data_IF_959041883144
#
_entry.id   IF_959041883144
#
_cell.length_a   1.000
_cell.length_b   1.000
_cell.length_c   1.000
_cell.angle_alpha   90.00
_cell.angle_beta   90.00
_cell.angle_gamma   90.00
#
_symmetry.space_group_name_H-M   'P 1'
#
loop_
_entity.id
_entity.type
_entity.pdbx_description
1 polymer ?
#
# COMPACT_ATOMS: atom_id res chain seq x y z
N UNK A 1 -4.12 -2.66 16.82
CA UNK A 1 -4.34 -4.16 16.05
C UNK A 1 -4.89 -4.31 14.99
N UNK A 2 -3.99 -3.90 13.92
CA UNK A 2 -4.15 -3.91 12.47
C UNK A 2 -3.43 -4.82 12.03
N UNK A 3 -3.68 -5.00 10.33
CA UNK A 3 -3.22 -6.41 10.03
C UNK A 3 -4.68 -7.47 10.11
N UNK A 4 -5.99 -6.87 9.08
CA UNK A 4 -6.56 -7.79 8.71
C UNK A 4 -7.53 -6.68 7.09
N UNK A 5 -6.92 -6.10 6.60
CA UNK A 5 -7.78 -5.46 5.25
C UNK A 5 -6.70 -5.15 4.30
N UNK A 6 -5.64 -6.36 4.16
CA UNK A 6 -5.18 -6.68 3.07
C UNK A 6 -5.67 -8.31 3.04
N UNK A 7 -6.94 -8.44 1.96
CA UNK A 7 -7.13 -9.69 1.72
C UNK A 7 -6.58 -10.75 1.97
N UNK A 8 -6.90 -11.94 2.59
CA UNK A 8 -6.26 -13.29 2.46
C UNK A 8 -5.34 -13.35 1.21
N UNK A 9 -4.25 -13.62 1.40
CA UNK A 9 -3.75 -14.40 -0.14
C UNK A 9 -4.92 -16.13 -0.33
N UNK A 10 -4.76 -15.95 -1.32
CA UNK A 10 -5.30 -17.88 -1.76
C UNK A 10 -4.22 -18.65 -1.26
N UNK A 11 -4.24 -19.49 -0.24
CA UNK A 11 -3.01 -20.42 -0.19
C UNK A 11 -2.59 -21.09 -1.44
N UNK A 12 -1.26 -20.82 -1.76
CA UNK A 12 -0.27 -21.24 -2.81
C UNK A 12 -0.42 -22.43 -3.03
N UNK A 13 -0.84 -23.15 -3.89
CA UNK A 13 -1.03 -24.96 -4.23
C UNK A 13 0.08 -24.87 -4.47
N UNK A 14 0.97 -25.79 -3.71
CA UNK A 14 2.15 -26.35 -4.08
C UNK A 14 1.84 -26.95 -5.28
N UNK A 15 1.80 -27.04 -6.25
CA UNK A 15 2.07 -27.72 -7.37
C UNK A 15 3.35 -27.01 -8.09
N UNK A 16 4.76 -28.30 -8.12
CA UNK A 16 5.73 -28.02 -8.75
C UNK A 16 5.76 -27.84 -10.52
N UNK A 17 5.68 -26.67 -10.76
CA UNK A 17 5.80 -26.56 -12.36
C UNK A 17 7.28 -25.71 -12.41
N UNK A 18 7.90 -26.84 -12.94
CA UNK A 18 9.64 -26.37 -13.26
C UNK A 18 9.62 -25.80 -14.36
N UNK A 19 9.57 -24.12 -14.40
CA UNK A 19 10.16 -23.44 -15.56
C UNK A 19 10.51 -22.32 -15.56
N UNK A 20 11.87 -22.30 -16.16
CA UNK A 20 13.07 -20.95 -15.81
C UNK A 20 13.22 -19.91 -15.16
N UNK A 21 14.46 -20.01 -14.44
CA UNK A 21 15.19 -19.23 -13.64
C UNK A 21 14.96 -17.80 -14.36
N UNK A 22 14.14 -17.02 -13.92
CA UNK A 22 14.48 -15.31 -14.04
C UNK A 22 16.14 -15.00 -13.59
N UNK A 23 17.08 -14.61 -14.37
CA UNK A 23 18.39 -14.46 -14.24
C UNK A 23 18.58 -13.50 -13.23
N UNK A 24 19.02 -13.17 -12.35
CA UNK A 24 19.87 -12.33 -11.13
C UNK A 24 19.74 -11.00 -11.34
N UNK A 25 19.70 -10.80 -13.07
CA UNK A 25 20.02 -9.14 -14.08
C UNK A 25 18.69 -8.02 -13.67
N UNK A 26 17.51 -8.78 -12.90
CA UNK A 26 16.40 -7.91 -12.99
C UNK A 26 15.49 -7.49 -14.72
N UNK A 27 14.74 -6.80 -14.15
CA UNK A 27 14.16 -6.84 -15.87
C UNK A 27 14.42 -5.43 -16.90
N UNK A 28 14.79 -5.91 -18.24
CA UNK A 28 15.33 -5.31 -19.17
C UNK A 28 14.20 -4.06 -20.14
N UNK A 29 14.92 -2.89 -19.99
CA UNK A 29 14.43 -2.46 -21.09
C UNK A 29 13.83 -2.55 -22.46
N UNK A 30 12.28 -3.05 -22.97
CA UNK A 30 12.07 -3.81 -23.90
C UNK A 30 11.00 -5.53 -23.81
N UNK A 31 11.72 -5.81 -22.49
CA UNK A 31 11.18 -6.70 -21.88
C UNK A 31 9.49 -7.31 -21.57
N UNK A 32 9.41 -8.56 -22.24
CA UNK A 32 7.91 -8.11 -22.55
C UNK A 32 7.55 -9.17 -21.70
N UNK A 33 6.29 -9.29 -20.64
CA UNK A 33 5.97 -10.45 -19.88
C UNK A 33 4.12 -10.32 -19.86
N UNK A 34 3.74 -11.60 -20.17
CA UNK A 34 2.01 -11.44 -20.00
C UNK A 34 2.17 -12.35 -19.28
N UNK A 35 1.03 -12.12 -18.73
CA UNK A 35 0.42 -12.61 -17.29
C UNK A 35 -1.29 -13.07 -17.82
N UNK A 36 -1.40 -13.94 -16.35
CA UNK A 36 -2.90 -14.52 -16.42
C UNK A 36 -3.81 -13.45 -15.37
N UNK A 37 -4.66 -12.82 -15.74
CA UNK A 37 -5.42 -11.86 -14.99
C UNK A 37 -6.06 -12.51 -14.24
N UNK A 38 -6.05 -11.87 -12.87
CA UNK A 38 -6.69 -12.37 -12.13
C UNK A 38 -8.27 -11.12 -11.82
N UNK A 39 -9.09 -11.76 -10.88
CA UNK A 39 -10.57 -10.80 -10.37
C UNK A 39 -10.06 -9.56 -9.57
N UNK A 40 -10.64 -8.85 -9.84
CA UNK A 40 -10.40 -7.56 -9.10
C UNK A 40 -10.86 -7.05 -7.30
N UNK A 41 -11.57 -8.12 -7.37
CA UNK A 41 -11.69 -8.45 -5.71
C UNK A 41 -12.38 -9.73 -5.68
N UNK A 42 -12.76 -10.09 -4.24
CA UNK A 42 -13.33 -11.04 -3.92
C UNK A 42 -14.74 -11.23 -4.50
N UNK A 43 -15.25 -10.66 -4.91
CA UNK A 43 -16.84 -10.70 -5.49
C UNK A 43 -16.87 -11.41 -6.88
N UNK A 44 -15.85 -11.28 -7.81
CA UNK A 44 -15.97 -11.44 -9.10
C UNK A 44 -15.27 -13.53 -9.36
N UNK A 45 -15.84 -13.52 -10.35
CA UNK A 45 -15.19 -14.93 -10.46
C UNK A 45 -13.66 -15.39 -10.16
N UNK A 46 -13.56 -16.51 -9.50
CA UNK A 46 -12.09 -16.63 -8.83
C UNK A 46 -11.41 -16.84 -10.30
N UNK A 47 -11.47 -17.00 -11.46
CA UNK A 47 -10.56 -17.53 -12.74
C UNK A 47 -11.22 -16.25 -13.53
N UNK A 48 -10.37 -15.57 -14.50
CA UNK A 48 -11.16 -14.93 -15.59
C UNK A 48 -10.45 -15.95 -16.80
N UNK A 49 -9.85 -16.46 -17.16
CA UNK A 49 -9.48 -17.54 -18.05
C UNK A 49 -8.53 -16.35 -19.54
N UNK A 50 -8.24 -15.07 -18.90
CA UNK A 50 -7.98 -14.15 -19.68
C UNK A 50 -6.10 -13.81 -19.54
N UNK A 51 -5.45 -13.41 -20.71
CA UNK A 51 -4.19 -12.85 -20.31
C UNK A 51 -4.11 -11.67 -20.72
N UNK A 52 -3.19 -11.39 -20.35
CA UNK A 52 -2.70 -9.47 -20.18
C UNK A 52 -0.76 -9.43 -20.68
N UNK A 53 -0.78 -8.49 -20.95
CA UNK A 53 0.76 -8.47 -20.92
C UNK A 53 1.06 -7.33 -20.85
N UNK A 54 2.62 -7.01 -20.18
CA UNK A 54 3.23 -5.84 -19.69
C UNK A 54 4.49 -5.58 -20.77
N UNK A 55 4.84 -4.46 -20.87
CA UNK A 55 6.00 -4.13 -21.39
C UNK A 55 7.28 -3.33 -20.66
N UNK A 56 8.41 -3.71 -20.32
CA UNK A 56 9.21 -3.29 -19.49
C UNK A 56 9.96 -1.70 -20.84
N UNK A 57 9.69 -0.36 -20.24
CA UNK A 57 9.76 0.80 -21.16
C UNK A 57 11.51 1.28 -20.45
N UNK A 58 11.99 1.11 -19.32
CA UNK A 58 13.00 1.67 -18.77
C UNK A 58 13.30 1.35 -17.47
N UNK A 59 14.35 2.08 -16.50
CA UNK A 59 14.35 1.59 -15.28
C UNK A 59 15.88 2.19 -15.11
N UNK A 60 15.49 2.98 -13.55
CA UNK A 60 16.59 3.01 -13.26
C UNK A 60 16.74 2.95 -11.35
N UNK A 61 17.67 2.95 -10.54
CA UNK A 61 17.90 2.55 -9.45
C UNK A 61 16.98 2.71 -8.22
N UNK A 62 15.96 3.33 -8.49
CA UNK A 62 14.79 3.26 -7.71
C UNK A 62 13.09 2.93 -8.33
N UNK A 63 12.88 2.73 -9.78
CA UNK A 63 12.13 2.69 -10.67
C UNK A 63 12.43 1.67 -11.69
N UNK A 64 11.08 0.83 -11.80
CA UNK A 64 11.31 0.12 -12.80
C UNK A 64 10.04 0.69 -13.85
N UNK A 65 9.84 1.50 -15.17
CA UNK A 65 8.54 1.45 -15.47
C UNK A 65 8.01 0.91 -16.44
N UNK A 66 6.67 0.59 -16.28
CA UNK A 66 5.79 -0.71 -17.32
C UNK A 66 4.82 -0.02 -17.95
N UNK A 67 4.17 -0.43 -18.93
CA UNK A 67 3.25 -0.02 -20.03
C UNK A 67 2.38 -1.38 -20.40
N UNK A 68 1.19 -1.37 -19.86
CA UNK A 68 -0.02 -2.39 -20.20
C UNK A 68 -0.51 -2.44 -21.28
N UNK A 69 -0.52 -3.69 -22.12
CA UNK A 69 -0.50 -4.08 -23.56
C UNK A 69 -2.52 -3.53 -23.40
N UNK A 70 -3.08 -2.69 -24.57
CA UNK A 70 -4.27 -3.05 -24.89
C UNK A 70 -5.13 -4.05 -25.47
N UNK A 71 -4.48 -5.60 -25.49
CA UNK A 71 -4.75 -6.27 -26.23
C UNK A 71 -4.83 -7.37 -24.59
N UNK A 72 -6.17 -8.12 -24.96
CA UNK A 72 -6.61 -9.17 -23.50
C UNK A 72 -6.91 -10.49 -24.65
N UNK A 73 -6.30 -11.53 -23.85
CA UNK A 73 -6.06 -12.32 -24.81
C UNK A 73 -7.01 -13.93 -24.07
N UNK A 74 -7.29 -15.32 -25.00
CA UNK A 74 -7.89 -16.08 -24.30
C UNK A 74 -7.09 -17.40 -23.88
N UNK A 75 -5.63 -17.08 -24.03
CA UNK A 75 -4.52 -17.61 -23.97
C UNK A 75 -2.91 -17.39 -24.24
N UNK A 76 -2.02 -17.70 -23.55
CA UNK A 76 -1.19 -17.34 -23.41
C UNK A 76 -0.69 -16.52 -24.86
N UNK A 77 -0.20 -15.09 -24.90
CA UNK A 77 -0.18 -14.10 -26.48
C UNK A 77 1.24 -14.92 -26.88
N UNK A 78 1.68 -14.58 -28.19
CA UNK A 78 2.98 -14.71 -28.32
C UNK A 78 3.14 -13.05 -28.31
N UNK A 79 4.99 -13.36 -28.76
CA UNK A 79 5.50 -11.68 -28.63
C UNK A 79 4.89 -10.56 -29.77
N UNK A 80 5.21 -11.46 -30.94
CA UNK A 80 4.50 -10.55 -32.16
C UNK A 80 2.89 -9.63 -31.89
N UNK A 81 2.07 -10.93 -31.17
CA UNK A 81 0.98 -10.25 -31.00
C UNK A 81 0.85 -9.24 -29.86
N UNK A 82 1.39 -9.07 -28.60
CA UNK A 82 1.53 -8.36 -27.92
C UNK A 82 2.60 -7.26 -28.66
N UNK A 83 3.50 -7.10 -29.70
CA UNK A 83 4.42 -6.64 -30.69
C UNK A 83 3.42 -5.56 -31.27
N UNK A 84 2.35 -5.99 -31.74
CA UNK A 84 1.31 -5.14 -32.81
C UNK A 84 0.13 -4.40 -31.60
N UNK A 85 0.18 -4.80 -30.44
CA UNK A 85 -1.13 -4.12 -29.30
C UNK A 85 -0.38 -2.53 -28.81
N UNK A 86 -1.11 -2.00 -28.53
CA UNK A 86 -0.95 -0.40 -28.17
C UNK A 86 -0.70 -0.14 -26.52
N UNK A 87 -0.48 0.70 -25.76
CA UNK A 87 -0.38 1.01 -24.59
C UNK A 87 -2.11 1.46 -24.34
N UNK A 88 -2.71 0.00 -23.42
CA UNK A 88 -3.64 0.21 -22.93
C UNK A 88 -4.20 1.49 -22.08
N UNK A 89 -5.45 2.58 -22.43
CA UNK A 89 -5.82 3.96 -22.39
C UNK A 89 -6.72 3.34 -21.53
N UNK A 90 -6.63 3.78 -19.95
CA UNK A 90 -7.98 3.55 -18.84
C UNK A 90 -9.21 4.52 -18.94
N UNK A 91 -10.04 4.80 -19.54
CA UNK A 91 -11.59 5.16 -19.16
C UNK A 91 -12.17 4.30 -18.10
N UNK A 92 -12.01 3.39 -17.16
CA UNK A 92 -12.51 3.15 -16.22
C UNK A 92 -12.68 4.27 -14.93
N UNK A 93 -13.74 4.49 -14.43
CA UNK A 93 -14.08 5.19 -12.95
C UNK A 93 -13.76 6.85 -13.11
N UNK A 94 -12.68 7.22 -13.61
CA UNK A 94 -12.24 8.78 -13.70
C UNK A 94 -12.47 9.08 -15.32
N UNK A 95 -12.71 8.32 -16.24
CA UNK A 95 -12.37 8.46 -18.02
C UNK A 95 -11.58 9.76 -18.10
N UNK A 96 -10.37 9.31 -17.82
CA UNK A 96 -8.61 10.23 -17.55
C UNK A 96 -8.36 10.12 -18.58
N UNK A 97 -8.99 8.63 -20.01
CA UNK A 97 -8.05 8.49 -21.06
C UNK A 97 -6.26 8.27 -20.81
N UNK A 98 -6.08 8.31 -19.90
CA UNK A 98 -4.30 8.11 -19.53
C UNK A 98 -3.73 7.06 -20.05
N UNK A 99 -2.54 6.92 -20.66
CA UNK A 99 -2.35 5.36 -20.85
C UNK A 99 -1.62 4.85 -19.20
N UNK A 100 -1.67 3.67 -19.54
CA UNK A 100 -1.50 2.98 -18.39
C UNK A 100 -0.14 2.25 -18.49
N UNK A 101 0.89 3.46 -17.82
CA UNK A 101 2.01 3.19 -18.02
C UNK A 101 2.36 4.06 -16.25
N UNK A 102 3.08 3.58 -15.58
CA UNK A 102 3.52 3.98 -14.45
C UNK A 102 4.89 3.03 -13.71
N UNK A 103 5.41 3.77 -13.04
CA UNK A 103 6.67 3.05 -12.55
C UNK A 103 6.54 1.96 -10.92
N UNK A 104 7.24 1.16 -11.59
CA UNK A 104 7.16 -0.14 -10.08
C UNK A 104 8.50 0.74 -9.01
N UNK A 105 8.77 0.40 -7.92
CA UNK A 105 10.05 0.58 -6.82
C UNK A 105 10.50 -0.62 -7.43
N UNK A 106 12.19 -0.44 -7.34
CA UNK A 106 12.57 -1.42 -7.97
C UNK A 106 12.81 -2.37 -6.86
N UNK A 107 13.01 -2.51 -5.84
CA UNK A 107 13.32 -3.46 -4.66
C UNK A 107 11.43 -4.19 -4.56
N UNK A 108 10.67 -2.93 -5.07
CA UNK A 108 9.13 -3.99 -5.02
C UNK A 108 8.88 -4.60 -6.73
N UNK A 109 10.08 -4.69 -7.80
CA UNK A 109 9.63 -5.73 -8.72
C UNK A 109 9.17 -6.94 -8.06
N UNK A 110 8.44 -7.80 -8.40
CA UNK A 110 8.76 -8.95 -7.88
C UNK A 110 7.61 -10.12 -8.80
N UNK A 111 7.85 -10.94 -9.72
CA UNK A 111 7.00 -11.94 -10.59
C UNK A 111 5.31 -12.05 -9.98
N UNK A 112 5.94 -12.31 -8.34
CA UNK A 112 4.64 -12.57 -7.19
C UNK A 112 3.55 -11.56 -7.58
N UNK A 113 3.46 -10.52 -8.28
CA UNK A 113 2.42 -9.47 -7.84
C UNK A 113 1.30 -9.41 -9.28
N UNK A 114 1.47 -10.68 -10.17
CA UNK A 114 0.75 -11.51 -11.23
C UNK A 114 0.88 -13.27 -11.47
N UNK A 115 -0.29 -13.11 -11.63
CA UNK A 115 -0.53 -15.20 -11.99
C UNK A 115 0.00 -15.08 -13.17
N UNK A 116 0.83 -16.57 -13.24
CA UNK A 116 1.68 -17.16 -13.94
C UNK A 116 2.68 -15.89 -15.13
N UNK A 117 3.42 -14.89 -13.80
CA UNK A 117 4.02 -13.97 -15.10
C UNK A 117 4.98 -14.67 -16.14
N UNK A 118 4.50 -14.39 -17.00
CA UNK A 118 5.90 -15.75 -18.39
C UNK A 118 6.55 -14.31 -19.25
N UNK A 119 8.08 -14.54 -19.39
CA UNK A 119 8.97 -13.63 -20.36
C UNK A 119 8.72 -13.92 -21.75
N UNK A 120 7.99 -13.66 -22.62
CA UNK A 120 7.80 -13.58 -24.11
C UNK A 120 9.02 -13.23 -24.79
N UNK A 121 9.96 -12.58 -24.24
CA UNK A 121 10.79 -12.05 -25.11
C UNK A 121 11.15 -10.64 -24.93
N UNK A 122 11.68 -9.66 -25.99
CA UNK A 122 11.97 -8.61 -26.02
C UNK A 122 11.64 -7.97 -27.28
N UNK A 123 11.20 -6.72 -26.78
CA UNK A 123 10.85 -5.49 -28.46
C UNK A 123 11.42 -4.12 -27.89
N UNK A 124 11.80 -3.93 -29.12
CA UNK A 124 12.46 -2.43 -29.16
C UNK A 124 11.77 -1.34 -28.63
N UNK A 125 12.40 -0.32 -27.69
CA UNK A 125 11.77 0.54 -26.80
C UNK A 125 11.38 1.66 -27.92
N UNK A 126 10.03 2.35 -28.41
CA UNK A 126 10.14 3.44 -29.47
C UNK A 126 10.65 4.59 -28.72
N UNK A 127 10.73 5.60 -29.66
CA UNK A 127 11.45 6.66 -28.85
C UNK A 127 10.06 7.64 -28.15
N UNK A 128 8.34 7.37 -28.35
CA UNK A 128 7.35 7.70 -27.54
C UNK A 128 7.68 6.94 -26.48
N UNK A 129 7.98 5.65 -26.03
CA UNK A 129 7.54 4.74 -24.75
C UNK A 129 9.06 5.31 -24.04
N UNK A 130 10.43 5.48 -25.04
CA UNK A 130 11.36 6.13 -24.44
C UNK A 130 11.02 7.77 -22.95
N UNK A 131 10.70 8.15 -23.88
CA UNK A 131 9.86 9.26 -23.39
C UNK A 131 9.08 9.43 -22.16
N UNK A 132 7.76 8.53 -22.04
CA UNK A 132 7.19 8.38 -21.25
C UNK A 132 8.16 7.47 -19.82
N UNK A 133 8.92 6.78 -20.30
CA UNK A 133 9.66 6.48 -19.39
C UNK A 133 10.58 7.24 -18.40
N UNK A 134 11.50 8.36 -19.29
CA UNK A 134 12.32 9.18 -18.86
C UNK A 134 11.06 10.28 -17.92
N UNK A 135 10.12 10.47 -18.39
CA UNK A 135 8.72 11.55 -17.52
C UNK A 135 8.67 10.79 -16.00
N UNK A 136 8.89 9.68 -15.88
CA UNK A 136 8.05 8.71 -14.99
C UNK A 136 9.31 8.72 -13.83
N UNK A 137 10.33 8.18 -14.57
CA UNK A 137 11.83 8.25 -14.11
C UNK A 137 11.92 9.24 -13.29
N UNK A 138 12.12 10.45 -14.02
CA UNK A 138 12.03 11.73 -13.55
C UNK A 138 11.03 12.70 -12.46
N UNK A 139 10.53 11.72 -12.31
CA UNK A 139 9.05 11.84 -11.32
C UNK A 139 8.42 13.13 -11.71
N UNK A 140 8.50 13.58 -12.98
CA UNK A 140 7.70 14.99 -13.54
C UNK A 140 6.00 14.67 -13.15
N UNK A 141 5.64 16.09 -12.85
CA UNK A 141 4.47 16.32 -12.56
C UNK A 141 3.32 15.10 -13.32
N UNK A 142 2.57 14.44 -12.50
CA UNK A 142 1.23 13.47 -12.89
C UNK A 142 2.31 12.35 -13.52
N UNK A 143 3.09 11.64 -12.84
CA UNK A 143 3.87 10.63 -13.47
C UNK A 143 3.56 9.63 -11.83
N UNK A 144 3.30 8.40 -12.43
CA UNK A 144 1.89 7.33 -11.47
C UNK A 144 3.15 6.22 -10.85
N UNK A 145 3.48 6.07 -9.71
CA UNK A 145 3.77 5.00 -8.94
C UNK A 145 2.81 4.09 -8.45
N UNK A 146 2.83 2.49 -9.09
CA UNK A 146 1.69 1.72 -8.04
C UNK A 146 2.75 0.57 -8.10
N UNK A 147 2.43 -0.58 -7.61
CA UNK A 147 2.49 -2.11 -7.34
C UNK A 147 2.31 -2.72 -8.76
N UNK A 148 3.11 -3.84 -8.88
CA UNK A 148 2.77 -4.94 -9.98
C UNK A 148 0.91 -5.12 -10.51
N UNK A 149 0.42 -5.44 -9.30
CA UNK A 149 -0.81 -5.54 -9.10
C UNK A 149 -1.62 -4.57 -9.73
N UNK A 150 -1.34 -3.68 -10.09
CA UNK A 150 -2.06 -2.19 -10.71
C UNK A 150 -2.31 -2.62 -12.49
N UNK A 151 -1.14 -3.52 -13.12
CA UNK A 151 -0.95 -3.69 -14.62
C UNK A 151 -2.54 -4.77 -14.66
N UNK A 152 -2.82 -5.58 -13.60
CA UNK A 152 -4.10 -6.39 -13.63
C UNK A 152 -5.09 -5.84 -13.40
N UNK A 153 -5.25 -4.71 -12.42
CA UNK A 153 -6.00 -3.92 -12.47
C UNK A 153 -7.18 -2.99 -13.64
N UNK A 154 -5.66 -2.80 -14.34
CA UNK A 154 -5.75 -2.25 -15.75
C UNK A 154 -6.51 -2.86 -16.50
N UNK A 155 -5.52 -3.92 -17.26
CA UNK A 155 -6.11 -4.99 -17.57
C UNK A 155 -7.94 -5.58 -17.73
N UNK A 156 -7.60 -6.22 -16.48
CA UNK A 156 -8.75 -6.61 -16.49
C UNK A 156 -9.88 -5.96 -15.93
N UNK A 157 -9.82 -4.43 -15.67
CA UNK A 157 -10.60 -3.74 -15.21
C UNK A 157 -11.45 -2.79 -16.27
N UNK A 158 -10.27 -2.59 -17.31
CA UNK A 158 -10.49 -1.91 -18.88
C UNK A 158 -11.63 -2.83 -19.13
N UNK A 159 -11.16 -4.34 -19.16
CA UNK A 159 -12.09 -5.41 -20.10
C UNK A 159 -13.55 -5.56 -19.40
N UNK A 160 -13.46 -5.84 -18.01
CA UNK A 160 -14.54 -5.79 -17.79
C UNK A 160 -15.72 -4.47 -17.58
N UNK A 161 -14.82 -3.02 -17.70
CA UNK A 161 -15.49 -2.25 -18.05
C UNK A 161 -16.54 -2.34 -19.66
N UNK A 162 -15.78 -2.92 -20.59
CA UNK A 162 -16.49 -2.80 -21.45
C UNK A 162 -16.89 -4.35 -22.27
N UNK A 163 -16.73 -4.64 -21.73
CA UNK A 163 -17.59 -6.29 -21.95
C UNK A 163 -18.53 -6.63 -20.79
N UNK A 164 -18.20 -6.19 -19.52
CA UNK A 164 -19.52 -6.40 -18.19
C UNK A 164 -19.85 -5.75 -17.42
N UNK A 165 -20.09 -4.43 -17.63
CA UNK A 165 -19.95 -2.81 -16.88
C UNK A 165 -20.94 -3.12 -15.76
N UNK A 166 -22.45 -3.77 -15.93
CA UNK A 166 -23.29 -3.82 -14.69
C UNK A 166 -22.62 -5.00 -13.92
N UNK A 167 -21.98 -5.69 -14.02
CA UNK A 167 -21.67 -6.56 -12.92
C UNK A 167 -20.35 -6.39 -12.33
N UNK A 168 -19.38 -6.27 -12.99
CA UNK A 168 -18.61 -5.39 -12.47
C UNK A 168 -18.99 -4.04 -11.77
N UNK A 169 -19.83 -3.60 -12.15
CA UNK A 169 -20.29 -2.12 -10.97
C UNK A 169 -21.21 -3.08 -9.84
N UNK A 170 -21.90 -3.93 -9.99
CA UNK A 170 -22.28 -4.42 -8.33
C UNK A 170 -21.37 -4.78 -8.09
N UNK A 171 -20.30 -5.28 -8.09
CA UNK A 171 -19.13 -5.94 -7.53
C UNK A 171 -18.38 -5.27 -6.49
N UNK A 172 -18.46 -3.97 -7.44
CA UNK A 172 -17.24 -2.26 -6.80
C UNK A 172 -18.38 -2.14 -5.65
N UNK A 173 -19.96 -1.96 -5.81
CA UNK A 173 -20.45 -1.29 -4.88
C UNK A 173 -21.03 -2.68 -3.65
N UNK A 174 -20.60 -4.34 -3.58
CA UNK A 174 -20.21 -4.95 -3.08
C UNK A 174 -19.10 -4.44 -1.55
N UNK A 175 -17.87 -4.40 -2.74
CA UNK A 175 -16.54 -4.13 -1.82
C UNK A 175 -16.79 -3.07 -1.27
N UNK A 176 -17.50 -1.62 -1.43
CA UNK A 176 -17.59 -0.50 -1.15
C UNK A 176 -18.03 -0.83 0.71
N UNK A 177 -19.47 -1.48 -0.05
CA UNK A 177 -20.74 -1.74 0.94
C UNK A 177 -19.82 -2.62 2.27
N UNK A 178 -18.97 -3.25 1.90
CA UNK A 178 -18.36 -4.47 2.70
C UNK A 178 -17.17 -3.76 3.26
N UNK A 179 -16.42 -2.62 2.40
CA UNK A 179 -15.16 -1.99 3.47
C UNK A 179 -15.72 -0.46 4.60
N UNK A 180 -16.90 -0.16 4.02
CA UNK A 180 -17.56 0.85 5.05
C UNK A 180 -18.49 -0.04 6.32
N UNK A 181 -18.96 -0.82 5.79
CA UNK A 181 -19.18 -1.95 7.20
C UNK A 181 -17.92 -2.26 7.80
N UNK A 182 -17.18 -2.52 7.82
CA UNK A 182 -15.52 -2.92 8.24
C UNK A 182 -15.47 -1.74 8.94
N UNK A 183 -15.27 -0.42 8.40
CA UNK A 183 -14.84 0.69 8.67
C UNK A 183 -16.02 1.13 10.14
N UNK A 184 -17.21 1.25 9.83
CA UNK A 184 -18.27 1.41 11.17
C UNK A 184 -18.17 0.58 12.09
N UNK A 185 -17.67 -0.92 11.59
CA UNK A 185 -16.94 -1.81 12.93
C UNK A 185 -16.00 -1.88 13.64
N UNK A 186 -15.18 -0.83 13.11
CA UNK A 186 -13.73 -0.52 13.77
C UNK A 186 -13.72 0.56 14.25
N UNK A 187 -14.73 1.75 13.73
CA UNK A 187 -15.11 2.98 14.58
C UNK A 187 -15.84 2.66 15.66
N UNK A 188 -16.66 1.44 15.97
CA UNK A 188 -17.51 1.49 16.95
C UNK A 188 -16.71 0.85 18.20
N UNK A 189 -16.02 0.15 17.34
CA UNK A 189 -15.35 -0.66 18.18
C UNK A 189 -14.26 0.24 19.18
N UNK A 190 -13.63 1.23 18.75
CA UNK A 190 -12.72 1.88 18.63
C UNK A 190 -13.28 3.21 20.08
N UNK A 191 -14.53 3.89 19.83
CA UNK A 191 -15.61 4.60 20.31
C UNK A 191 -16.00 3.73 22.17
N UNK A 192 -16.17 2.88 21.93
CA UNK A 192 -16.31 1.61 22.78
C UNK A 192 -15.44 1.50 23.62
N UNK A 193 -13.89 1.28 23.02
CA UNK A 193 -12.75 1.18 23.92
C UNK A 193 -12.18 3.00 24.79
N UNK A 194 -12.76 3.80 23.86
CA UNK A 194 -12.09 4.67 24.18
C UNK A 194 -13.30 5.09 25.26
N UNK A 195 -14.26 4.84 25.80
CA UNK A 195 -15.13 4.96 26.42
C UNK A 195 -15.06 4.56 27.74
N UNK A 196 -14.03 3.28 27.93
CA UNK A 196 -14.03 2.71 29.30
C UNK A 196 -12.51 2.43 29.24
N UNK A 197 -11.70 3.46 28.65
CA UNK A 197 -10.25 3.15 28.90
C UNK A 197 -9.38 4.41 29.97
N UNK A 198 -8.74 3.84 30.89
CA UNK A 198 -8.15 4.91 31.78
C UNK A 198 -6.56 4.93 31.91
N UNK A 199 -6.01 5.67 33.02
CA UNK A 199 -4.09 5.15 32.72
C UNK A 199 -3.87 3.80 33.14
N UNK A 200 -4.56 3.83 34.02
CA UNK A 200 -4.08 2.46 34.62
C UNK A 200 -4.07 1.08 33.17
N UNK A 201 -5.12 1.46 32.63
CA UNK A 201 -5.23 0.38 31.60
C UNK A 201 -3.81 0.75 30.42
N UNK A 202 -4.09 2.00 29.80
CA UNK A 202 -2.57 2.59 29.21
C UNK A 202 -1.33 1.89 29.81
N UNK A 203 -1.06 2.00 31.04
CA UNK A 203 0.25 2.12 31.34
C UNK A 203 -0.09 0.26 32.07
N UNK A 204 -0.84 -0.88 31.57
CA UNK A 204 -1.11 -2.20 32.25
C UNK A 204 -0.57 -2.44 30.25
N UNK A 205 -1.41 -1.80 29.57
CA UNK A 205 -0.59 -2.67 27.92
C UNK A 205 0.59 -2.49 27.92
N UNK A 206 1.13 -3.42 26.64
CA UNK A 206 2.44 -3.13 25.76
C UNK A 206 1.92 -2.22 24.80
N UNK A 207 2.22 -1.08 24.49
CA UNK A 207 2.78 -0.35 23.30
C UNK A 207 2.81 -0.88 21.82
N UNK A 208 2.84 -0.91 20.70
CA UNK A 208 3.45 -1.30 19.57
C UNK A 208 3.96 -2.82 19.75
N UNK A 209 2.89 -3.80 20.40
CA UNK A 209 3.13 -5.38 20.80
C UNK A 209 3.42 -5.73 19.45
N UNK A 210 2.37 -5.68 18.13
CA UNK A 210 2.84 -6.23 16.93
C UNK A 210 3.71 -5.68 15.96
N UNK A 211 4.92 -4.75 16.32
CA UNK A 211 5.94 -4.27 16.07
C UNK A 211 6.79 -5.72 15.80
N UNK A 212 6.90 -5.94 14.35
CA UNK A 212 8.00 -6.88 14.23
C UNK A 212 9.35 -6.78 13.95
N UNK A 213 10.71 -6.92 14.41
CA UNK A 213 12.19 -6.17 14.19
C UNK A 213 12.25 -7.13 12.48
N UNK A 214 12.38 -6.56 11.80
CA UNK A 214 12.52 -6.60 9.81
C UNK A 214 13.10 -5.31 10.11
N UNK A 215 14.39 -5.13 8.51
CA UNK A 215 13.97 -3.76 7.90
C UNK A 215 13.35 -3.81 6.73
N UNK A 216 12.44 -2.69 6.51
CA UNK A 216 12.87 -1.22 6.71
C UNK A 216 11.80 -0.99 8.00
N UNK A 217 11.28 -2.02 8.58
CA UNK A 217 10.69 -1.46 10.44
C UNK A 217 11.26 -1.39 11.41
N UNK A 218 10.74 -0.61 12.23
CA UNK A 218 11.64 -0.71 13.66
C UNK A 218 12.52 -1.75 14.40
N UNK A 219 13.72 -1.23 14.68
CA UNK A 219 14.50 -2.40 15.43
C UNK A 219 14.09 -2.44 16.62
N UNK A 220 14.47 -3.66 17.00
CA UNK A 220 13.95 -4.28 18.65
C UNK A 220 14.31 -2.57 19.35
N UNK A 221 15.23 -2.41 19.31
CA UNK A 221 16.27 -1.32 20.67
C UNK A 221 15.09 -0.07 20.19
N UNK A 222 14.41 0.81 18.96
CA UNK A 222 13.83 1.60 18.54
C UNK A 222 12.72 1.66 19.66
N UNK A 223 11.96 0.49 19.31
CA UNK A 223 10.43 -0.48 19.74
C UNK A 223 10.67 -0.21 20.82
N UNK A 224 11.64 -0.62 21.55
CA UNK A 224 11.57 -0.87 22.97
C UNK A 224 11.87 0.76 23.56
N UNK A 225 12.73 1.40 23.41
CA UNK A 225 12.62 3.06 23.89
C UNK A 225 11.12 3.80 23.54
N UNK A 226 10.74 3.50 22.10
CA UNK A 226 9.19 3.95 21.84
C UNK A 226 8.33 3.44 22.79
N UNK A 227 8.22 2.70 23.54
CA UNK A 227 7.26 1.88 24.69
C UNK A 227 7.83 2.60 25.95
N UNK A 228 9.00 2.61 26.33
CA UNK A 228 9.42 3.44 27.47
C UNK A 228 8.76 5.13 27.34
N UNK A 229 9.19 5.66 25.86
CA UNK A 229 8.75 7.03 26.00
C UNK A 229 7.20 7.09 26.14
N UNK A 230 6.19 6.32 26.00
CA UNK A 230 4.64 5.82 25.66
C UNK A 230 4.31 5.86 27.02
N UNK A 231 5.03 4.88 28.07
CA UNK A 231 5.12 4.64 29.12
C UNK A 231 5.20 6.01 30.42
N UNK A 232 6.22 6.48 29.93
CA UNK A 232 6.99 7.78 30.50
C UNK A 232 5.79 9.07 29.98
N UNK A 233 5.04 9.44 28.75
CA UNK A 233 4.18 10.34 29.02
C UNK A 233 3.00 9.83 29.49
N UNK A 234 2.25 8.72 29.53
CA UNK A 234 1.25 8.25 30.26
C UNK A 234 1.47 8.98 31.71
N UNK A 235 2.76 8.00 32.57
CA UNK A 235 2.66 8.68 33.99
C UNK A 235 2.72 10.09 34.11
N UNK A 236 3.30 10.55 33.24
CA UNK A 236 3.21 12.33 33.29
C UNK A 236 2.19 12.81 33.05
N UNK A 237 1.41 12.15 32.19
CA UNK A 237 -0.42 13.03 31.80
C UNK A 237 -1.11 12.30 33.20
N UNK A 238 -0.85 11.84 33.84
CA UNK A 238 -1.45 10.72 34.47
C UNK A 238 -1.38 11.69 36.04
N UNK A 239 0.36 12.04 36.56
CA UNK A 239 0.65 12.78 37.35
C UNK A 239 -0.35 14.63 37.76
N UNK A 240 -0.57 15.04 36.19
CA UNK A 240 -1.47 16.02 36.17
C UNK A 240 -2.61 16.09 37.02
N UNK A 241 -3.52 14.85 37.01
CA UNK A 241 -4.69 14.78 37.54
C UNK A 241 -5.94 14.51 36.76
N UNK A 242 -6.66 14.56 37.50
CA UNK A 242 -8.24 14.53 36.79
C UNK A 242 -8.69 15.42 35.83
N UNK A 243 -8.45 16.86 35.77
CA UNK A 243 -8.64 17.75 35.02
C UNK A 243 -7.74 18.96 34.76
N UNK A 244 -6.69 18.18 34.18
CA UNK A 244 -5.12 18.97 33.29
C UNK A 244 -5.21 20.05 32.84
N UNK A 245 -4.53 21.06 33.24
CA UNK A 245 -4.49 22.28 31.78
C UNK A 245 -4.37 21.65 30.65
N UNK A 246 -4.90 22.19 29.82
CA UNK A 246 -4.94 22.19 27.96
C UNK A 246 -3.41 22.32 27.60
N UNK A 247 -2.84 23.30 28.00
CA UNK A 247 -0.99 23.51 27.84
C UNK A 247 -0.06 22.20 28.17
N UNK A 248 -0.38 22.10 29.89
CA UNK A 248 0.87 20.63 30.12
C UNK A 248 0.44 19.21 29.57
N UNK A 249 -0.89 19.59 28.95
CA UNK A 249 -0.75 17.97 28.41
C UNK A 249 -0.75 18.03 27.11
N UNK A 250 -0.56 19.33 26.26
CA UNK A 250 -0.04 19.53 25.35
C UNK A 250 1.27 19.45 25.41
N UNK A 251 1.66 20.18 26.19
CA UNK A 251 3.25 20.33 26.29
C UNK A 251 3.67 18.73 26.32
N UNK A 252 3.12 17.89 27.23
CA UNK A 252 3.48 16.28 27.17
C UNK A 252 3.97 15.14 26.12
N UNK A 253 2.88 15.68 25.36
CA UNK A 253 1.91 15.29 24.04
C UNK A 253 3.04 15.91 22.65
N UNK A 254 3.23 16.83 22.67
CA UNK A 254 4.45 17.60 21.78
C UNK A 254 5.97 16.92 22.09
N UNK A 255 6.46 16.50 23.31
CA UNK A 255 6.92 16.50 23.49
C UNK A 255 7.69 14.87 23.29
N UNK A 256 6.77 14.45 23.33
CA UNK A 256 6.42 12.62 23.13
C UNK A 256 6.88 12.90 21.39
N UNK A 257 5.65 13.53 20.34
CA UNK A 257 5.91 13.52 19.07
C UNK A 257 7.50 13.86 18.82
N UNK A 258 8.11 15.03 18.97
CA UNK A 258 9.26 15.27 18.93
C UNK A 258 10.36 14.05 19.04
N UNK A 259 10.27 13.32 20.52
CA UNK A 259 10.75 12.12 20.45
C UNK A 259 10.49 11.48 19.04
N UNK A 260 9.50 11.21 18.51
CA UNK A 260 9.68 9.92 17.34
C UNK A 260 10.27 10.84 16.06
N UNK A 261 9.95 12.08 16.35
CA UNK A 261 10.46 12.98 14.74
C UNK A 261 11.85 12.45 14.69
N UNK A 262 12.62 12.45 16.00
CA UNK A 262 14.27 12.40 16.21
C UNK A 262 14.36 10.99 16.13
N UNK A 263 13.44 10.41 16.85
CA UNK A 263 14.39 8.82 16.76
C UNK A 263 14.21 8.55 14.70
N UNK A 264 13.11 8.43 14.65
CA UNK A 264 12.50 8.18 13.18
C UNK A 264 13.88 9.03 12.78
N UNK A 265 13.84 10.04 12.33
CA UNK A 265 15.42 10.71 12.05
C UNK A 265 16.68 9.87 11.71
N UNK A 266 16.56 9.82 13.08
CA UNK A 266 18.27 9.27 13.71
C UNK A 266 18.44 7.75 13.21
N UNK A 267 17.01 6.97 12.71
CA UNK A 267 16.94 5.15 12.74
C UNK A 267 16.96 5.43 10.89
N UNK A 268 16.86 6.66 10.26
CA UNK A 268 16.51 6.42 9.11
C UNK A 268 15.26 6.37 7.76
N UNK A 269 14.38 6.93 8.82
CA UNK A 269 13.05 6.80 8.43
C UNK A 269 12.53 5.47 8.32
N UNK A 270 12.18 4.68 9.61
CA UNK A 270 12.08 3.39 10.14
C UNK A 270 10.36 3.40 10.73
N UNK A 271 9.79 4.49 10.71
CA UNK A 271 7.87 4.80 10.90
C UNK A 271 7.39 4.74 9.25
N UNK A 272 7.03 3.77 9.11
CA UNK A 272 6.09 3.19 8.15
C UNK A 272 4.50 3.23 8.42
N UNK A 273 3.85 3.17 7.35
CA UNK A 273 2.45 3.52 7.26
C UNK A 273 1.44 2.55 8.67
N UNK A 274 1.89 1.90 9.13
CA UNK A 274 1.60 0.73 10.03
C UNK A 274 1.80 1.50 11.82
N UNK A 275 2.99 1.79 11.12
CA UNK A 275 3.82 2.39 12.39
C UNK A 275 3.08 3.52 12.87
N UNK A 276 2.91 4.55 11.94
CA UNK A 276 2.73 6.10 11.80
C UNK A 276 0.82 5.08 12.55
N UNK A 277 0.51 4.66 11.79
CA UNK A 277 -1.27 4.14 12.86
C UNK A 277 -1.34 4.28 13.77
N UNK A 278 0.02 3.38 14.57
CA UNK A 278 -0.28 2.64 15.73
C UNK A 278 0.11 4.20 16.99
N UNK A 279 1.04 4.72 16.49
CA UNK A 279 1.61 5.84 17.17
C UNK A 279 0.60 6.92 17.62
N UNK A 280 -0.26 6.78 16.29
CA UNK A 280 -1.63 8.30 16.45
C UNK A 280 -2.68 7.62 17.24
N UNK A 281 -3.08 6.40 17.01
CA UNK A 281 -3.91 6.00 17.54
C UNK A 281 -3.63 5.89 19.37
N UNK A 282 -2.42 5.50 19.64
CA UNK A 282 -1.72 5.85 21.15
C UNK A 282 -1.70 7.00 21.69
N UNK A 283 -1.35 8.24 21.05
CA UNK A 283 -1.73 9.81 21.44
C UNK A 283 -3.21 10.46 21.40
N UNK A 284 -4.18 9.65 20.41
CA UNK A 284 -5.29 9.83 20.61
C UNK A 284 -5.73 9.52 21.65
N UNK A 285 -5.92 8.24 22.01
CA UNK A 285 -6.20 7.86 23.38
C UNK A 285 -5.79 8.06 24.77
N UNK A 286 -4.61 8.54 24.52
CA UNK A 286 -3.70 9.58 25.51
C UNK A 286 -4.55 10.82 26.04
N UNK A 287 -4.84 11.29 24.44
CA UNK A 287 -5.60 13.22 24.73
C UNK A 287 -7.09 12.33 25.07
N UNK A 288 -7.78 11.41 24.58
CA UNK A 288 -8.74 11.45 24.83
C UNK A 288 -9.06 11.08 27.14
N UNK A 289 -7.75 10.55 27.23
CA UNK A 289 -8.12 9.72 28.96
C UNK A 289 -7.87 11.47 29.90
N UNK A 290 -6.78 11.89 29.18
CA UNK A 290 -6.37 13.63 29.60
C UNK A 290 -7.69 14.40 29.85
N UNK A 291 -8.93 14.08 28.88
CA UNK A 291 -9.99 14.84 28.49
C UNK A 291 -9.55 16.15 27.84
N UNK A 292 -8.39 16.01 26.61
CA UNK A 292 -8.31 17.05 25.96
C UNK A 292 -7.93 16.31 24.51
N UNK A 293 -9.36 16.22 23.89
CA UNK A 293 -9.57 15.33 22.83
C UNK A 293 -9.38 16.30 21.28
N UNK A 294 -9.62 17.67 21.75
CA UNK A 294 -9.37 18.46 20.36
C UNK A 294 -7.57 18.56 20.50
N UNK A 295 -6.49 18.33 20.99
CA UNK A 295 -5.44 18.48 20.36
C UNK A 295 -5.12 17.20 19.84
N UNK A 296 -5.71 15.96 19.46
CA UNK A 296 -5.86 15.26 18.29
C UNK A 296 -5.61 16.31 17.04
N UNK A 297 -6.29 16.88 16.91
CA UNK A 297 -5.85 17.90 15.31
C UNK A 297 -4.63 18.51 15.72
N UNK A 298 -3.87 18.35 16.49
CA UNK A 298 -2.82 19.25 16.94
C UNK A 298 -1.49 18.71 16.67
N UNK A 299 -1.86 17.30 16.98
CA UNK A 299 -0.57 15.94 16.71
C UNK A 299 -0.03 16.24 15.09
N UNK A 300 -1.45 16.03 14.44
CA UNK A 300 -0.98 15.58 13.14
C UNK A 300 -0.05 16.76 12.63
N UNK A 301 0.15 18.35 13.28
CA UNK A 301 0.78 19.46 12.64
C UNK A 301 2.03 19.33 13.40
N UNK A 302 2.63 18.67 14.32
CA UNK A 302 4.08 18.02 15.01
C UNK A 302 4.92 17.09 14.62
N UNK A 303 3.88 15.91 13.47
CA UNK A 303 4.78 15.00 13.06
C UNK A 303 5.79 14.94 11.71
N UNK A 304 6.84 14.95 11.89
CA UNK A 304 7.62 14.43 10.55
C UNK A 304 7.29 12.92 10.00
N UNK A 305 6.61 12.72 10.49
CA UNK A 305 6.89 10.46 10.03
C UNK A 305 4.98 10.43 9.61
#
# INVERSE_FOLDING_TARGET
MFSKLFGRRPAAREEAATHGSLDDAGPVAGNIYAFHTMPTNEFGAPETGRWAAVKVLGKNEALVVVAVSDGIWNSLPSLQEVGRSSILREHRFAFTGRLAVFGIIADGWSPSGLDQLTLLGAIKVSSEHKSLAEQILGRAVGSRTAGMWAANHAAEGEWRWTHDREAFSEEIERQQAKAAEQRAAQEKRYRERLSKLTWDQLLAETPFQRWTPSPPFPPAEFTAEAREVIHATCKKLEALGAKPKKADVRAALKSCVEWFNAADESAGGVIETEEREDIFAVLEEMAHVARQKNLVEEIDAWRDW
#
